data_IF_152434758293
#
_entry.id   IF_152434758293
#
_cell.length_a   1.000
_cell.length_b   1.000
_cell.length_c   1.000
_cell.angle_alpha   90.00
_cell.angle_beta   90.00
_cell.angle_gamma   90.00
#
_symmetry.space_group_name_H-M   'P 1'
#
loop_
_entity.id
_entity.type
_entity.pdbx_description
1 polymer ?
#
# COMPACT_ATOMS: atom_id res chain seq x y z
N UNK A 1 64.75 -89.65 21.54
CA UNK A 1 63.75 -89.31 21.15
C UNK A 1 62.77 -88.22 21.66
N UNK A 2 62.72 -88.35 22.92
CA UNK A 2 61.72 -87.30 23.15
C UNK A 2 61.54 -85.51 22.80
N UNK A 3 63.24 -85.37 22.91
CA UNK A 3 63.73 -83.80 22.42
C UNK A 3 63.20 -83.32 20.70
N UNK A 4 63.34 -84.31 19.97
CA UNK A 4 63.40 -83.92 18.64
C UNK A 4 61.21 -84.35 18.22
N UNK A 5 60.68 -85.14 19.42
CA UNK A 5 59.31 -84.74 19.51
C UNK A 5 58.71 -83.46 19.89
N UNK A 6 59.60 -82.97 20.45
CA UNK A 6 58.63 -81.63 21.33
C UNK A 6 59.51 -80.82 20.37
N UNK A 7 60.17 -80.73 19.48
CA UNK A 7 60.60 -79.67 18.54
C UNK A 7 59.64 -79.67 17.70
N UNK A 8 59.33 -80.46 17.22
CA UNK A 8 58.56 -80.79 16.01
C UNK A 8 56.99 -80.32 16.63
N UNK A 9 56.48 -80.98 17.61
CA UNK A 9 55.19 -79.87 17.92
C UNK A 9 55.50 -78.15 18.33
N UNK A 10 56.39 -78.05 19.13
CA UNK A 10 56.53 -76.29 19.58
C UNK A 10 56.72 -75.82 17.05
N UNK A 11 56.99 -76.28 16.46
CA UNK A 11 57.18 -76.22 15.37
C UNK A 11 56.06 -76.52 14.72
N UNK A 12 55.37 -77.31 14.03
CA UNK A 12 53.82 -77.07 14.27
C UNK A 12 53.05 -75.90 14.70
N UNK A 13 52.85 -76.23 16.36
CA UNK A 13 52.40 -74.77 16.96
C UNK A 13 52.81 -73.53 16.74
N UNK A 14 53.88 -72.96 16.30
CA UNK A 14 54.35 -71.75 15.50
C UNK A 14 53.94 -71.62 14.09
N UNK A 15 54.05 -72.83 13.47
CA UNK A 15 53.51 -72.57 12.26
C UNK A 15 51.82 -72.44 12.15
N UNK A 16 51.28 -73.33 12.66
CA UNK A 16 49.91 -73.15 13.09
C UNK A 16 49.11 -71.66 13.53
N UNK A 17 49.99 -71.26 14.65
CA UNK A 17 49.94 -69.67 15.41
C UNK A 17 50.26 -68.68 14.13
N UNK A 18 51.04 -68.65 13.49
CA UNK A 18 51.40 -68.13 12.31
C UNK A 18 50.37 -67.93 11.23
N UNK A 19 49.84 -69.04 10.82
CA UNK A 19 48.96 -69.33 10.02
C UNK A 19 47.37 -68.43 10.35
N UNK A 20 47.13 -68.66 11.65
CA UNK A 20 45.93 -67.81 12.05
C UNK A 20 46.11 -66.41 12.21
N UNK A 21 47.21 -66.35 12.64
CA UNK A 21 47.61 -64.60 12.71
C UNK A 21 47.19 -64.31 11.01
N UNK A 22 48.03 -64.81 9.97
CA UNK A 22 47.59 -64.52 8.63
C UNK A 22 46.10 -64.46 8.09
N UNK A 23 45.56 -65.41 8.16
CA UNK A 23 44.23 -65.56 8.32
C UNK A 23 43.09 -64.27 8.81
N UNK A 24 42.84 -64.24 10.04
CA UNK A 24 43.12 -62.98 10.96
C UNK A 24 43.09 -61.53 10.21
N UNK A 25 44.56 -61.46 10.16
CA UNK A 25 44.72 -59.91 9.33
C UNK A 25 44.06 -59.76 7.78
N UNK A 26 43.49 -60.87 7.02
CA UNK A 26 43.37 -61.25 5.80
C UNK A 26 41.57 -60.84 6.20
N UNK A 27 40.84 -61.20 6.84
CA UNK A 27 39.45 -60.93 7.24
C UNK A 27 39.72 -60.03 7.98
N UNK A 28 40.57 -59.22 9.03
CA UNK A 28 40.17 -57.44 8.91
C UNK A 28 40.70 -56.60 8.17
N UNK A 29 41.65 -57.02 7.07
CA UNK A 29 41.80 -56.14 5.70
C UNK A 29 40.77 -56.22 4.86
N UNK A 30 40.15 -57.77 4.73
CA UNK A 30 38.77 -57.56 3.43
C UNK A 30 37.54 -56.51 4.66
N UNK A 31 37.18 -56.72 5.94
CA UNK A 31 36.40 -55.84 6.56
C UNK A 31 36.48 -54.94 6.37
N UNK A 32 37.75 -54.40 6.90
CA UNK A 32 37.75 -52.34 6.33
C UNK A 32 37.82 -52.16 4.97
N UNK A 33 38.08 -53.06 4.29
CA UNK A 33 37.64 -52.22 2.19
C UNK A 33 36.08 -52.36 2.06
N UNK A 34 35.60 -53.49 2.64
CA UNK A 34 34.24 -53.42 2.40
C UNK A 34 33.38 -52.24 3.78
N UNK A 35 33.89 -52.11 4.59
CA UNK A 35 33.29 -50.70 5.72
C UNK A 35 33.75 -49.51 4.51
N UNK A 36 35.12 -49.09 4.10
CA UNK A 36 35.28 -47.89 3.06
C UNK A 36 34.26 -48.11 1.83
N UNK A 37 34.30 -49.32 1.48
CA UNK A 37 32.94 -49.24 0.01
C UNK A 37 31.78 -48.67 0.30
N UNK A 38 31.04 -49.21 1.53
CA UNK A 38 30.16 -48.91 2.36
C UNK A 38 30.21 -47.45 2.10
N UNK A 39 30.77 -47.22 2.89
CA UNK A 39 31.01 -45.35 3.46
C UNK A 39 30.97 -44.84 2.17
N UNK A 40 31.67 -45.09 1.43
CA UNK A 40 31.83 -44.25 0.06
C UNK A 40 30.85 -44.51 -0.88
N UNK A 41 29.87 -45.37 -1.20
CA UNK A 41 28.42 -45.74 -1.54
C UNK A 41 27.83 -44.55 -0.88
N UNK A 42 27.73 -44.80 0.78
CA UNK A 42 26.40 -44.09 1.05
C UNK A 42 26.73 -42.60 1.55
N UNK A 43 27.88 -41.35 1.23
CA UNK A 43 28.76 -40.66 0.86
C UNK A 43 28.18 -40.13 -0.56
N UNK A 44 28.42 -40.73 -1.52
CA UNK A 44 28.22 -40.47 -2.72
C UNK A 44 26.65 -40.44 -2.77
N UNK A 45 25.66 -41.46 -1.93
CA UNK A 45 24.12 -41.45 -1.90
C UNK A 45 23.76 -40.17 -1.62
N UNK A 46 24.19 -39.63 -0.29
CA UNK A 46 23.49 -38.68 0.66
C UNK A 46 23.60 -37.19 -0.14
N UNK A 47 24.81 -37.30 -1.06
CA UNK A 47 25.57 -35.94 -1.67
C UNK A 47 24.32 -35.99 -3.01
N UNK A 48 24.28 -37.20 -3.60
CA UNK A 48 23.03 -37.12 -4.67
C UNK A 48 21.79 -36.90 -4.31
N UNK A 49 21.51 -37.61 -3.45
CA UNK A 49 20.07 -37.00 -2.75
C UNK A 49 19.83 -35.81 -2.81
N UNK A 50 21.09 -35.19 -1.51
CA UNK A 50 21.15 -34.01 -1.38
C UNK A 50 20.32 -32.82 -2.79
N UNK A 51 21.78 -32.89 -3.66
CA UNK A 51 21.47 -32.45 -5.01
C UNK A 51 20.28 -32.53 -5.48
N UNK A 52 19.28 -33.75 -5.97
CA UNK A 52 18.52 -33.82 -6.46
C UNK A 52 16.81 -32.58 -5.93
N UNK A 53 17.17 -33.27 -4.32
CA UNK A 53 16.34 -32.64 -3.36
C UNK A 53 16.10 -30.83 -3.86
N UNK A 54 17.87 -30.59 -3.74
CA UNK A 54 17.88 -29.43 -3.97
C UNK A 54 17.56 -28.97 -5.47
N UNK A 55 17.54 -29.53 -6.24
CA UNK A 55 17.00 -29.25 -7.88
C UNK A 55 15.47 -29.04 -7.95
N UNK A 56 14.59 -29.87 -7.38
CA UNK A 56 13.58 -29.89 -7.20
C UNK A 56 12.85 -28.63 -5.92
N UNK A 57 13.67 -28.59 -5.00
CA UNK A 57 13.39 -27.58 -4.47
C UNK A 57 13.41 -25.82 -4.68
N UNK A 58 14.53 -25.67 -6.00
CA UNK A 58 14.73 -24.49 -6.72
C UNK A 58 13.70 -24.03 -7.77
N UNK A 59 12.95 -25.24 -8.70
CA UNK A 59 12.16 -24.95 -9.53
C UNK A 59 10.38 -25.45 -8.49
N UNK A 60 10.37 -25.39 -7.94
CA UNK A 60 9.12 -25.10 -6.88
C UNK A 60 9.27 -23.41 -6.46
N UNK A 61 10.51 -23.18 -5.73
CA UNK A 61 10.76 -21.81 -5.37
C UNK A 61 10.79 -20.76 -6.82
N UNK A 62 11.11 -21.35 -7.66
CA UNK A 62 11.04 -20.27 -8.94
C UNK A 62 9.58 -20.68 -9.83
N UNK A 63 8.77 -21.13 -9.56
CA UNK A 63 7.52 -21.02 -9.90
C UNK A 63 6.92 -20.48 -8.70
N UNK A 64 6.96 -20.67 -8.11
CA UNK A 64 6.11 -19.63 -6.47
C UNK A 64 6.42 -18.53 -6.54
N UNK A 65 8.02 -17.82 -7.04
CA UNK A 65 8.79 -16.75 -6.85
C UNK A 65 7.84 -15.81 -8.45
N UNK A 66 7.23 -16.95 -9.34
CA UNK A 66 6.94 -16.33 -10.60
C UNK A 66 5.76 -15.87 -10.63
N UNK A 67 4.72 -16.92 -10.01
CA UNK A 67 3.09 -16.51 -9.28
C UNK A 67 3.22 -15.24 -8.71
N UNK A 68 4.10 -15.41 -7.55
CA UNK A 68 4.26 -13.84 -6.69
C UNK A 68 4.04 -12.56 -7.70
N UNK A 69 5.17 -12.44 -8.73
CA UNK A 69 5.40 -11.77 -9.30
C UNK A 69 4.47 -11.33 -10.42
N UNK A 70 3.91 -12.18 -11.20
CA UNK A 70 2.24 -12.40 -11.99
C UNK A 70 1.32 -11.02 -11.01
N UNK A 71 1.01 -12.04 -9.77
CA UNK A 71 -0.04 -11.55 -8.95
C UNK A 71 0.56 -10.05 -8.31
N UNK A 72 1.52 -10.04 -8.33
CA UNK A 72 1.84 -8.42 -7.44
C UNK A 72 1.97 -7.44 -8.87
N UNK A 73 1.98 -7.88 -9.85
CA UNK A 73 2.27 -7.00 -11.03
C UNK A 73 0.88 -6.34 -11.60
N UNK A 74 -0.18 -7.81 -11.70
CA UNK A 74 -1.67 -7.62 -11.58
C UNK A 74 -2.52 -6.47 -10.63
N UNK A 75 -1.95 -6.72 -9.26
CA UNK A 75 -2.63 -6.03 -8.25
C UNK A 75 -1.64 -4.15 -8.28
N UNK A 76 -1.01 -3.92 -8.96
CA UNK A 76 -0.20 -2.88 -9.30
C UNK A 76 -1.52 -2.39 -10.11
N UNK A 77 -1.48 -2.75 -11.19
CA UNK A 77 -2.14 -2.48 -12.11
C UNK A 77 -3.40 -1.96 -11.88
N UNK A 78 -4.38 -3.07 -11.21
CA UNK A 78 -5.27 -2.41 -10.45
C UNK A 78 -5.72 -1.59 -9.55
N UNK A 79 -4.57 -1.80 -8.73
CA UNK A 79 -4.47 -0.36 -7.92
C UNK A 79 -4.35 1.15 -8.32
N UNK A 80 -3.64 1.17 -9.58
CA UNK A 80 -3.26 2.08 -10.02
C UNK A 80 -4.76 3.13 -10.67
N UNK A 81 -5.27 1.62 -11.33
CA UNK A 81 -6.10 2.20 -11.69
C UNK A 81 -7.26 3.07 -11.13
N UNK A 82 -7.30 2.28 -9.85
CA UNK A 82 -8.23 2.51 -8.70
C UNK A 82 -7.81 3.85 -8.00
N UNK A 83 -6.82 3.94 -8.11
CA UNK A 83 -6.46 5.57 -7.74
C UNK A 83 -6.66 6.50 -8.47
N UNK A 84 -6.39 6.53 -9.68
CA UNK A 84 -6.76 7.25 -11.30
C UNK A 84 -8.22 7.67 -11.04
N UNK A 85 -8.89 6.93 -10.84
CA UNK A 85 -10.38 6.85 -11.05
C UNK A 85 -10.92 7.78 -9.51
N UNK A 86 -10.73 7.38 -8.86
CA UNK A 86 -10.98 7.76 -7.39
C UNK A 86 -10.11 9.54 -7.40
N UNK A 87 -8.95 9.62 -7.53
CA UNK A 87 -8.50 11.09 -8.00
C UNK A 87 -9.24 12.16 -8.91
N UNK A 88 -9.73 11.48 -10.15
CA UNK A 88 -10.82 11.57 -11.57
C UNK A 88 -11.86 12.15 -10.91
N UNK A 89 -12.87 11.06 -10.06
CA UNK A 89 -14.09 11.48 -9.17
C UNK A 89 -13.71 12.57 -8.57
N UNK A 90 -12.97 12.55 -7.66
CA UNK A 90 -12.40 13.96 -7.00
C UNK A 90 -12.32 15.31 -7.34
N UNK A 91 -11.49 15.25 -8.32
CA UNK A 91 -11.06 16.35 -9.10
C UNK A 91 -12.46 16.76 -9.73
N UNK A 92 -13.44 15.87 -10.19
CA UNK A 92 -14.83 16.12 -10.96
C UNK A 92 -15.87 16.84 -10.05
N UNK A 93 -16.14 16.08 -8.52
CA UNK A 93 -16.81 17.07 -7.71
C UNK A 93 -16.43 18.52 -6.98
N UNK A 94 -15.20 18.65 -6.51
CA UNK A 94 -14.96 19.67 -6.90
C UNK A 94 -14.70 20.94 -7.83
N UNK A 95 -14.83 20.27 -9.54
CA UNK A 95 -14.72 21.48 -10.08
C UNK A 95 -16.36 21.26 -10.63
N UNK A 96 -17.23 20.42 -10.18
CA UNK A 96 -18.68 20.56 -10.72
C UNK A 96 -19.11 21.14 -9.26
N UNK A 97 -18.77 21.68 -8.26
CA UNK A 97 -19.32 22.52 -6.81
C UNK A 97 -18.76 23.55 -7.49
N UNK A 98 -17.40 24.05 -7.64
CA UNK A 98 -17.52 25.52 -8.18
C UNK A 98 -17.85 26.02 -9.36
N UNK A 99 -18.52 25.02 -10.59
CA UNK A 99 -18.85 25.65 -11.55
C UNK A 99 -20.53 25.84 -11.47
N UNK A 100 -21.12 25.06 -9.90
CA UNK A 100 -22.87 24.99 -9.43
C UNK A 100 -22.26 26.01 -8.69
N UNK A 101 -21.70 26.84 -7.97
CA UNK A 101 -21.69 27.97 -7.35
C UNK A 101 -21.90 28.92 -8.31
N UNK A 102 -20.99 29.08 -9.23
CA UNK A 102 -21.03 30.33 -10.60
C UNK A 102 -22.36 30.36 -11.35
N UNK A 103 -23.03 29.04 -11.25
CA UNK A 103 -24.27 28.99 -11.69
C UNK A 103 -25.77 29.54 -10.90
N UNK A 104 -25.56 29.85 -9.72
CA UNK A 104 -26.78 30.11 -8.86
C UNK A 104 -27.57 31.05 -9.18
N UNK A 105 -26.65 32.67 -9.20
CA UNK A 105 -27.44 33.65 -9.79
C UNK A 105 -28.87 33.07 -11.17
N UNK A 106 -28.45 32.47 -12.22
CA UNK A 106 -29.31 31.98 -12.99
C UNK A 106 -30.40 30.74 -12.27
N UNK A 107 -29.90 30.31 -11.63
CA UNK A 107 -30.78 29.00 -10.73
C UNK A 107 -31.51 29.51 -10.12
N UNK A 108 -31.20 30.90 -9.27
CA UNK A 108 -32.37 31.91 -8.20
C UNK A 108 -32.94 32.96 -8.87
N UNK A 109 -32.64 33.28 -9.79
CA UNK A 109 -33.03 35.05 -10.16
C UNK A 109 -34.67 35.02 -10.43
N UNK A 110 -35.29 34.30 -10.92
CA UNK A 110 -36.51 33.70 -10.62
C UNK A 110 -37.20 33.70 -9.51
N UNK A 111 -36.63 32.58 -8.68
CA UNK A 111 -37.33 31.86 -7.36
C UNK A 111 -36.64 33.84 -6.58
N UNK A 112 -35.97 34.12 -6.32
CA UNK A 112 -35.37 35.33 -5.62
C UNK A 112 -36.18 36.96 -6.05
N UNK A 113 -36.60 36.90 -7.37
CA UNK A 113 -37.50 38.04 -8.14
C UNK A 113 -36.00 39.03 -8.14
N UNK A 114 -34.91 38.84 -8.36
CA UNK A 114 -33.71 39.61 -8.74
C UNK A 114 -33.10 39.61 -9.82
N UNK A 115 -32.58 40.74 -10.48
CA UNK A 115 -32.02 40.33 -11.40
C UNK A 115 -30.56 39.91 -11.45
N UNK A 116 -30.01 39.43 -12.59
CA UNK A 116 -28.62 38.40 -12.41
C UNK A 116 -27.83 39.87 -11.75
N UNK A 117 -27.87 41.02 -12.62
CA UNK A 117 -27.14 42.42 -11.83
C UNK A 117 -27.17 42.55 -10.16
N UNK A 118 -27.70 42.04 -9.38
CA UNK A 118 -28.20 42.13 -8.30
C UNK A 118 -27.49 41.15 -7.22
N UNK A 119 -26.45 40.35 -7.73
CA UNK A 119 -26.09 39.21 -7.04
C UNK A 119 -24.79 39.40 -7.45
N UNK A 120 -23.74 39.97 -5.77
CA UNK A 120 -22.37 40.02 -5.83
C UNK A 120 -22.26 38.66 -5.19
N UNK A 121 -21.29 38.26 -5.53
CA UNK A 121 -20.54 36.94 -5.09
C UNK A 121 -19.52 37.36 -4.10
N UNK A 122 -19.19 36.53 -2.78
CA UNK A 122 -18.36 36.94 -1.82
C UNK A 122 -17.18 35.41 -1.08
N UNK A 123 -17.95 34.38 -1.16
CA UNK A 123 -17.31 33.35 -1.14
C UNK A 123 -17.36 32.59 0.86
N UNK A 124 -16.60 32.49 1.41
CA UNK A 124 -17.09 31.91 2.85
C UNK A 124 -16.72 33.34 3.54
N UNK A 125 -17.59 33.72 4.67
CA UNK A 125 -18.40 32.48 4.90
C UNK A 125 -20.17 32.51 4.41
N UNK A 126 -20.43 33.37 3.78
CA UNK A 126 -21.59 33.55 2.76
C UNK A 126 -21.49 33.85 1.57
N UNK A 127 -21.72 33.05 0.42
CA UNK A 127 -21.20 32.69 -1.08
C UNK A 127 -21.68 33.91 -1.51
N UNK A 128 -22.79 34.55 -1.48
CA UNK A 128 -23.76 35.81 -1.97
C UNK A 128 -24.40 36.41 -1.28
N UNK A 129 -24.04 37.69 -1.84
CA UNK A 129 -25.20 39.41 -1.30
C UNK A 129 -26.06 39.60 -2.51
N UNK A 130 -27.85 39.41 -2.47
CA UNK A 130 -28.14 39.93 -3.36
C UNK A 130 -28.89 41.14 -2.89
N UNK A 131 -28.88 42.29 -3.95
CA UNK A 131 -29.20 43.32 -3.63
C UNK A 131 -30.59 43.50 -3.99
N UNK A 132 -31.65 42.88 -4.32
CA UNK A 132 -32.53 42.97 -4.73
C UNK A 132 -33.54 44.06 -5.29
N UNK A 133 -33.67 44.20 -6.60
CA UNK A 133 -34.25 45.88 -6.96
C UNK A 133 -33.00 46.36 -7.01
N UNK A 134 -32.29 46.74 -6.83
CA UNK A 134 -30.92 47.81 -6.99
C UNK A 134 -30.77 48.15 -8.48
N UNK A 135 -30.88 47.23 -9.73
CA UNK A 135 -30.25 47.05 -10.95
C UNK A 135 -31.56 47.79 -11.52
N UNK A 136 -32.61 47.97 -11.05
CA UNK A 136 -34.34 48.62 -11.50
C UNK A 136 -34.32 50.03 -10.96
N UNK A 137 -32.75 50.20 -9.69
CA UNK A 137 -33.17 52.02 -9.03
C UNK A 137 -33.92 51.85 -8.04
N UNK A 138 -34.18 50.30 -7.57
CA UNK A 138 -35.29 50.81 -6.19
C UNK A 138 -34.60 49.14 -5.09
N UNK A 139 -33.93 49.88 -4.53
CA UNK A 139 -33.84 48.31 -3.52
C UNK A 139 -34.51 47.89 -2.80
N UNK A 140 -35.34 46.83 -2.76
CA UNK A 140 -35.95 46.28 -1.69
C UNK A 140 -35.68 45.08 -0.76
N UNK A 141 -34.68 44.52 -1.00
CA UNK A 141 -33.97 44.18 -0.13
C UNK A 141 -32.68 43.24 0.03
N UNK A 142 -31.62 43.34 1.14
CA UNK A 142 -30.46 42.90 1.02
C UNK A 142 -30.32 41.70 1.39
N UNK A 143 -30.07 40.62 0.87
CA UNK A 143 -30.18 39.47 1.08
C UNK A 143 -28.82 38.34 1.16
N UNK A 144 -28.43 37.66 2.16
CA UNK A 144 -26.98 36.94 2.19
C UNK A 144 -27.32 35.15 2.09
N UNK A 145 -26.92 34.74 1.31
CA UNK A 145 -27.03 33.45 0.45
C UNK A 145 -26.03 32.70 0.52
N UNK A 146 -25.79 31.56 1.25
CA UNK A 146 -24.85 30.77 1.31
C UNK A 146 -25.46 29.03 0.33
N UNK A 147 -24.61 29.21 -0.43
CA UNK A 147 -25.03 27.34 -1.34
C UNK A 147 -24.47 26.71 -1.07
N UNK A 148 -25.35 25.52 -0.79
CA UNK A 148 -24.38 23.99 -0.58
C UNK A 148 -25.20 23.35 -1.26
N UNK A 149 -23.63 22.87 -2.00
CA UNK A 149 -23.72 21.62 -3.51
C UNK A 149 -23.59 20.39 -2.48
N UNK A 150 -24.34 19.07 -2.81
CA UNK A 150 -24.42 17.99 -2.30
C UNK A 150 -24.98 17.61 -1.03
N UNK A 151 -24.87 16.49 -0.40
CA UNK A 151 -25.53 15.88 0.75
C UNK A 151 -25.43 16.16 2.18
N UNK A 152 -24.22 17.41 2.19
CA UNK A 152 -24.05 17.57 3.54
C UNK A 152 -24.70 18.99 3.21
N UNK A 153 -25.92 19.65 4.15
CA UNK A 153 -26.68 20.87 4.20
C UNK A 153 -26.18 21.42 5.16
N UNK A 154 -25.26 20.93 6.13
CA UNK A 154 -25.38 22.08 7.42
C UNK A 154 -24.87 23.03 7.21
N UNK A 155 -24.79 23.84 7.86
CA UNK A 155 -23.99 25.05 7.91
C UNK A 155 -22.78 24.96 8.93
N UNK A 156 -21.61 25.29 8.70
CA UNK A 156 -20.52 25.41 9.20
C UNK A 156 -20.37 26.32 10.28
N UNK A 157 -19.94 26.19 11.64
CA UNK A 157 -19.63 27.04 12.86
C UNK A 157 -19.98 28.56 12.33
N UNK A 158 -18.11 28.77 11.52
CA UNK A 158 -18.84 30.18 11.22
C UNK A 158 -20.08 30.98 10.46
N UNK A 159 -20.49 29.87 9.50
CA UNK A 159 -21.87 30.72 8.56
C UNK A 159 -23.03 30.60 9.50
N UNK A 160 -23.11 29.58 10.79
CA UNK A 160 -23.95 29.74 11.61
C UNK A 160 -24.29 31.27 12.36
N UNK A 161 -22.81 31.95 12.75
CA UNK A 161 -22.60 33.10 13.28
C UNK A 161 -22.69 34.06 12.75
N UNK A 162 -22.91 34.51 11.03
CA UNK A 162 -22.93 35.17 10.71
C UNK A 162 -24.78 34.98 10.24
N UNK A 163 -25.01 34.01 10.51
CA UNK A 163 -26.51 33.94 10.24
C UNK A 163 -27.92 34.45 11.02
N UNK A 164 -27.11 33.72 12.38
CA UNK A 164 -27.49 34.24 13.68
C UNK A 164 -26.88 35.92 13.90
N UNK A 165 -26.07 36.45 13.39
CA UNK A 165 -25.84 37.97 13.38
C UNK A 165 -27.12 38.55 12.49
N UNK A 166 -27.19 38.32 11.32
CA UNK A 166 -28.29 38.85 10.59
C UNK A 166 -30.14 38.54 11.03
N UNK A 167 -29.86 37.32 11.55
CA UNK A 167 -30.97 37.06 12.44
C UNK A 167 -31.38 38.16 13.39
N UNK A 168 -30.63 38.50 13.97
CA UNK A 168 -30.66 39.52 15.12
C UNK A 168 -30.20 40.64 15.32
N UNK A 169 -30.47 41.20 13.49
CA UNK A 169 -30.49 42.43 12.91
C UNK A 169 -29.04 43.10 13.16
N UNK A 170 -27.88 42.45 13.85
CA UNK A 170 -26.86 43.04 14.14
C UNK A 170 -25.79 43.29 12.56
N UNK A 171 -26.39 43.90 11.85
CA UNK A 171 -25.67 44.51 10.48
C UNK A 171 -25.97 45.90 10.47
N UNK A 172 -24.64 46.66 10.03
CA UNK A 172 -24.85 47.78 9.86
C UNK A 172 -23.65 48.24 8.65
N UNK A 173 -24.33 49.64 8.41
CA UNK A 173 -23.44 50.26 6.90
C UNK A 173 -22.79 51.30 7.80
N UNK A 174 -21.26 51.35 7.14
CA UNK A 174 -20.44 51.84 7.52
C UNK A 174 -19.76 52.82 6.13
N UNK A 175 -19.57 53.89 5.92
CA UNK A 175 -18.64 54.74 5.04
C UNK A 175 -17.55 54.96 5.44
N UNK A 176 -16.73 54.65 5.14
CA UNK A 176 -15.10 55.31 5.47
C UNK A 176 -14.60 55.99 4.36
N UNK A 177 -14.33 57.14 3.78
CA UNK A 177 -13.65 57.80 3.19
C UNK A 177 -11.88 57.65 3.39
N UNK A 178 -11.10 57.27 2.48
CA UNK A 178 -9.96 57.72 2.49
C UNK A 178 -9.47 58.49 1.91
N UNK A 179 -8.82 59.47 3.17
CA UNK A 179 -8.29 61.00 2.91
C UNK A 179 -7.22 60.84 1.50
N UNK A 180 -6.91 61.99 0.78
CA UNK A 180 -6.44 62.33 -0.36
C UNK A 180 -5.15 62.53 0.21
N UNK A 181 -4.34 61.25 0.28
CA UNK A 181 -2.78 61.91 0.67
C UNK A 181 -2.29 62.58 -0.46
N UNK A 182 -2.32 63.88 -1.00
CA UNK A 182 -1.31 64.97 -1.02
C UNK A 182 -1.99 65.86 -1.95
N UNK A 183 -2.29 67.18 -1.31
CA UNK A 183 -2.41 68.58 -1.84
C UNK A 183 -0.55 69.20 -1.39
N UNK A 184 0.45 68.96 -2.03
CA UNK A 184 1.53 69.89 -1.90
C UNK A 184 2.16 69.57 -3.64
#
# INVERSE_FOLDING_TARGET
MEFFSFLIVVAFGTALLLLLIAYARDEHELSRLRERTLEEARKQYELWKSAELRADYLKLREEAMREAELTLQKWKTDEEKRIRDDAAQRSSSVKLGKVAEQLVPIALQNILEADLEDFRFLGSPVDYVVFRGLSKGSLAEVLFLEVKSGSVSNLSEREREVKRAIEEKRVGFLTYRLADEKSI
#
